data_IF_512547840325
#
_entry.id   IF_512547840325
#
_cell.length_a   1.000
_cell.length_b   1.000
_cell.length_c   1.000
_cell.angle_alpha   90.00
_cell.angle_beta   90.00
_cell.angle_gamma   90.00
#
_symmetry.space_group_name_H-M   'P 1'
#
loop_
_entity.id
_entity.type
_entity.pdbx_description
1 polymer ?
#
# COMPACT_ATOMS: atom_id res chain seq x y z
N UNK A 1 -25.15 3.88 -9.20
CA UNK A 1 -24.19 3.28 -10.04
C UNK A 1 -22.72 3.40 -9.34
N UNK A 2 -22.54 2.20 -9.03
CA UNK A 2 -20.80 2.00 -7.97
C UNK A 2 -19.76 2.49 -9.18
N UNK A 3 -19.13 3.60 -8.47
CA UNK A 3 -17.89 3.82 -9.41
C UNK A 3 -16.56 3.33 -9.50
N UNK A 4 -16.34 3.20 -10.78
CA UNK A 4 -15.05 2.15 -10.61
C UNK A 4 -13.85 2.37 -9.20
N UNK A 5 -14.05 3.74 -9.18
CA UNK A 5 -13.35 4.25 -7.73
C UNK A 5 -14.02 3.59 -6.44
N UNK A 6 -14.83 3.73 -6.29
CA UNK A 6 -15.61 2.59 -5.50
C UNK A 6 -15.01 1.24 -5.28
N UNK A 7 -15.87 0.34 -6.32
CA UNK A 7 -15.35 -0.94 -6.62
C UNK A 7 -14.04 -1.52 -6.61
N UNK A 8 -12.98 -0.70 -6.35
CA UNK A 8 -11.54 -1.01 -6.39
C UNK A 8 -11.26 -0.60 -4.91
N UNK A 9 -11.80 0.42 -4.08
CA UNK A 9 -11.77 0.50 -2.73
C UNK A 9 -12.30 -0.89 -2.03
N UNK A 10 -13.67 -1.25 -2.28
CA UNK A 10 -14.45 -2.18 -2.19
C UNK A 10 -13.45 -3.59 -2.22
N UNK A 11 -13.00 -3.58 -3.22
CA UNK A 11 -12.93 -4.97 -3.36
C UNK A 11 -10.65 -4.86 -2.59
N UNK A 12 -10.22 -3.87 -2.72
CA UNK A 12 -8.98 -3.75 -1.84
C UNK A 12 -9.16 -3.70 -0.25
N UNK A 13 -10.06 -3.65 0.46
CA UNK A 13 -10.25 -3.48 1.55
C UNK A 13 -10.96 -5.23 1.79
N UNK A 14 -11.74 -5.40 0.65
CA UNK A 14 -12.43 -6.75 0.99
C UNK A 14 -11.14 -7.96 1.09
N UNK A 15 -9.93 -7.75 -0.13
CA UNK A 15 -9.33 -8.88 -0.04
C UNK A 15 -7.81 -8.60 0.80
N UNK A 16 -7.73 -7.43 1.55
CA UNK A 16 -6.49 -7.42 2.74
C UNK A 16 -7.37 -7.45 3.62
N UNK A 17 -8.92 -7.75 4.27
CA UNK A 17 -9.53 -7.91 4.93
C UNK A 17 -8.99 -9.91 5.46
N UNK A 18 -9.23 -10.25 4.19
CA UNK A 18 -9.38 -11.84 3.87
C UNK A 18 -7.90 -12.26 3.98
N UNK A 19 -6.97 -11.84 3.32
CA UNK A 19 -5.60 -12.43 3.28
C UNK A 19 -4.54 -11.98 3.95
N UNK A 20 -4.74 -10.16 4.88
CA UNK A 20 -3.55 -9.94 5.92
C UNK A 20 -4.29 -9.96 6.58
N UNK A 21 -3.31 -9.50 7.84
CA UNK A 21 -3.93 -9.44 9.41
C UNK A 21 -3.56 -7.86 9.36
N UNK A 22 -4.60 -7.31 10.20
CA UNK A 22 -4.72 -5.78 10.80
C UNK A 22 -3.29 -5.53 11.21
N UNK A 23 -3.06 -4.45 10.87
CA UNK A 23 -1.52 -3.84 11.79
C UNK A 23 -1.72 -3.47 13.32
N UNK A 24 -0.85 -3.47 14.25
CA UNK A 24 -1.20 -3.24 15.58
C UNK A 24 -1.56 -1.73 15.77
N UNK A 25 -1.08 -1.00 15.23
CA UNK A 25 -1.85 0.46 15.10
C UNK A 25 -3.07 1.00 14.16
N UNK A 26 -3.61 -0.39 14.48
CA UNK A 26 -4.92 -0.39 13.50
C UNK A 26 -5.60 0.61 12.57
N UNK A 27 -6.80 0.82 11.99
CA UNK A 27 -6.85 1.31 10.87
C UNK A 27 -7.45 2.89 11.22
N UNK A 28 -7.17 3.78 10.32
CA UNK A 28 -7.41 5.35 11.05
C UNK A 28 -8.65 5.81 10.20
N UNK A 29 -9.68 5.29 11.03
CA UNK A 29 -11.19 5.91 10.20
C UNK A 29 -11.50 5.21 9.06
N UNK A 30 -12.39 5.98 7.97
CA UNK A 30 -12.45 5.36 6.92
C UNK A 30 -11.30 6.07 5.85
N UNK A 31 -10.53 6.38 6.52
CA UNK A 31 -9.25 7.03 5.24
C UNK A 31 -8.00 6.48 4.91
N UNK A 32 -7.95 5.57 6.12
CA UNK A 32 -6.30 4.87 5.97
C UNK A 32 -6.88 3.33 6.55
N UNK A 33 -6.64 2.23 6.02
CA UNK A 33 -6.48 1.11 6.69
C UNK A 33 -5.29 0.10 6.44
N UNK A 34 -4.40 -0.42 7.66
CA UNK A 34 -3.37 -0.43 7.48
C UNK A 34 -2.95 -2.06 7.89
N UNK A 35 -2.26 -2.67 7.26
CA UNK A 35 -2.57 -4.26 7.33
C UNK A 35 -0.81 -4.63 7.15
N UNK A 36 -0.78 -6.10 8.01
CA UNK A 36 0.32 -6.81 7.78
C UNK A 36 0.29 -7.80 6.37
N UNK A 37 0.76 -7.57 5.67
CA UNK A 37 0.32 -8.93 4.72
C UNK A 37 1.19 -9.98 4.37
N UNK A 38 1.06 -11.27 4.33
CA UNK A 38 1.88 -12.22 4.26
C UNK A 38 2.38 -12.83 3.33
N UNK A 39 3.84 -12.46 3.01
CA UNK A 39 4.64 -12.45 1.87
C UNK A 39 5.46 -14.26 2.47
N UNK A 40 5.80 -14.64 1.34
CA UNK A 40 6.89 -15.79 1.52
C UNK A 40 8.30 -15.72 1.85
N UNK A 41 8.40 -14.82 1.20
CA UNK A 41 9.97 -14.47 1.35
C UNK A 41 10.70 -13.59 2.43
N UNK A 42 9.35 -12.98 2.89
CA UNK A 42 9.70 -11.90 4.01
C UNK A 42 9.15 -11.83 5.29
N UNK A 43 8.05 -13.26 5.82
CA UNK A 43 7.83 -13.17 6.85
C UNK A 43 6.36 -11.91 7.04
N UNK A 44 6.20 -11.10 6.21
CA UNK A 44 5.16 -10.27 5.85
C UNK A 44 5.39 -9.04 5.76
N UNK A 45 4.85 -8.06 4.90
CA UNK A 45 5.22 -6.99 4.26
C UNK A 45 3.81 -5.87 5.23
N UNK A 46 4.40 -4.69 5.58
CA UNK A 46 3.32 -3.62 5.47
C UNK A 46 2.83 -3.04 4.67
N UNK A 47 1.16 -3.14 4.10
CA UNK A 47 0.93 -2.47 3.19
C UNK A 47 -0.39 -1.79 3.74
N UNK A 48 -0.38 -0.37 3.43
CA UNK A 48 -1.69 0.34 3.65
C UNK A 48 -2.21 0.70 2.38
N UNK A 49 -3.79 0.98 2.57
CA UNK A 49 -4.63 2.09 1.58
C UNK A 49 -4.63 2.94 2.00
N UNK A 50 -5.17 3.84 1.26
CA UNK A 50 -4.91 5.58 1.97
C UNK A 50 -6.22 5.76 0.63
N UNK A 51 -7.04 6.71 1.02
CA UNK A 51 -8.61 6.75 0.34
C UNK A 51 -8.51 8.49 -0.01
N UNK A 52 -7.61 8.82 -1.16
CA UNK A 52 -7.41 10.25 -0.93
C UNK A 52 -8.79 10.93 -2.04
N UNK A 53 -9.55 11.94 -2.03
CA UNK A 53 -10.69 11.85 -2.68
C UNK A 53 -11.63 10.87 -3.26
N UNK A 54 -11.13 10.50 -4.56
CA UNK A 54 -11.98 9.37 -5.64
C UNK A 54 -10.66 8.36 -5.52
N UNK A 55 -9.43 8.82 -5.16
CA UNK A 55 -8.69 7.54 -5.34
C UNK A 55 -8.18 6.84 -4.52
N UNK A 56 -7.91 5.44 -4.79
CA UNK A 56 -6.95 4.62 -3.82
C UNK A 56 -5.77 4.90 -3.94
N UNK A 57 -4.61 5.01 -3.04
CA UNK A 57 -3.30 4.92 -2.89
C UNK A 57 -3.05 3.56 -1.88
N UNK A 58 -1.90 2.69 -3.11
CA UNK A 58 -1.73 1.47 -2.04
C UNK A 58 -0.36 2.02 -2.06
N UNK A 59 -0.07 1.80 -0.49
CA UNK A 59 1.37 1.82 -0.11
C UNK A 59 2.08 0.37 -0.15
N UNK A 60 3.19 0.27 -0.04
CA UNK A 60 3.89 -1.10 0.96
C UNK A 60 5.14 -0.76 0.95
N UNK A 61 6.22 -1.60 1.49
CA UNK A 61 6.93 -1.72 2.22
C UNK A 61 8.20 -2.04 0.51
N UNK A 62 9.53 -1.48 -0.27
CA UNK A 62 9.70 -1.24 -0.90
C UNK A 62 10.26 -2.81 -1.90
N UNK A 63 10.98 -3.32 -0.57
CA UNK A 63 11.17 -4.61 -0.64
C UNK A 63 10.79 -5.82 -0.67
N UNK A 64 9.31 -6.01 -0.90
CA UNK A 64 8.08 -6.80 -1.05
C UNK A 64 7.95 -7.17 -2.63
N UNK A 65 8.45 -6.26 -3.61
CA UNK A 65 8.45 -6.49 -5.08
C UNK A 65 9.37 -5.70 -5.54
N UNK A 66 10.30 -6.20 -6.94
CA UNK A 66 11.43 -5.97 -7.81
C UNK A 66 10.57 -4.99 -8.08
N UNK A 67 11.97 -3.96 -8.26
CA UNK A 67 11.66 -2.46 -8.79
C UNK A 67 11.10 -2.62 -10.37
N UNK A 68 11.84 -3.46 -11.13
CA UNK A 68 11.49 -3.97 -12.44
C UNK A 68 10.33 -4.14 -12.49
N UNK A 69 9.13 -4.62 -11.99
CA UNK A 69 8.21 -5.16 -11.84
C UNK A 69 7.29 -4.26 -11.21
N UNK A 70 7.72 -3.47 -9.85
CA UNK A 70 6.73 -2.54 -9.17
C UNK A 70 6.76 -1.37 -10.15
N UNK A 71 7.82 -1.08 -11.23
CA UNK A 71 7.48 0.50 -12.22
C UNK A 71 6.51 -0.31 -13.39
N UNK A 72 6.95 -1.89 -13.80
CA UNK A 72 5.61 -2.47 -15.10
C UNK A 72 4.34 -2.11 -14.59
N UNK A 73 4.21 -1.97 -13.08
CA UNK A 73 2.76 -2.01 -12.32
C UNK A 73 2.30 -0.66 -12.15
N UNK A 74 3.38 0.27 -12.77
CA UNK A 74 2.87 1.51 -12.38
C UNK A 74 3.25 2.50 -11.13
N UNK A 75 4.12 1.63 -10.28
CA UNK A 75 4.91 1.99 -9.14
C UNK A 75 5.47 3.03 -9.32
N UNK A 76 5.15 4.15 -7.92
CA UNK A 76 6.09 5.07 -7.78
C UNK A 76 7.15 4.64 -6.49
N UNK A 77 8.62 5.07 -6.63
CA UNK A 77 9.34 4.56 -5.70
C UNK A 77 9.31 6.01 -4.91
N UNK A 78 8.72 5.73 -3.89
CA UNK A 78 9.06 6.47 -2.54
C UNK A 78 10.31 6.50 -1.33
N UNK A 79 11.53 7.31 -1.49
CA UNK A 79 12.45 6.76 -0.76
C UNK A 79 12.17 7.55 1.16
N UNK A 80 13.11 6.68 2.10
CA UNK A 80 12.18 6.56 3.17
C UNK A 80 12.51 8.07 3.81
N UNK A 81 13.39 9.19 3.34
CA UNK A 81 13.73 10.02 3.54
C UNK A 81 13.13 11.62 3.28
N UNK A 82 12.15 11.24 2.44
CA UNK A 82 10.70 11.87 2.04
C UNK A 82 10.12 11.99 3.02
N UNK A 83 9.52 11.43 3.65
CA UNK A 83 9.11 10.97 4.87
C UNK A 83 9.04 12.71 5.84
N UNK A 84 10.10 13.19 5.83
CA UNK A 84 11.01 14.75 6.53
C UNK A 84 11.72 15.09 5.55
N UNK A 85 11.46 15.31 4.28
CA UNK A 85 12.06 15.73 3.67
C UNK A 85 12.22 17.63 3.89
N UNK A 86 10.78 18.02 3.82
CA UNK A 86 10.70 19.16 5.10
C UNK A 86 10.11 19.02 6.40
N UNK A 87 11.33 19.94 7.33
CA UNK A 87 10.95 19.28 8.85
C UNK A 87 9.66 20.02 9.10
N UNK A 88 8.80 18.85 9.45
CA UNK A 88 7.43 18.91 10.50
C UNK A 88 6.39 19.00 9.34
N UNK A 89 6.85 18.59 7.81
CA UNK A 89 6.05 18.38 7.19
C UNK A 89 6.67 16.91 6.62
N UNK A 90 4.90 15.84 6.28
CA UNK A 90 5.01 14.95 5.89
C UNK A 90 5.11 14.82 4.11
N UNK A 91 6.36 14.79 3.94
CA UNK A 91 6.38 14.10 2.24
C UNK A 91 5.30 12.86 1.46
N UNK A 92 5.62 12.01 2.23
CA UNK A 92 4.72 11.17 2.66
C UNK A 92 3.57 11.34 3.26
N UNK A 93 2.42 10.00 2.92
CA UNK A 93 0.99 10.17 3.65
C UNK A 93 1.36 10.04 5.46
N UNK A 94 0.68 10.85 5.91
CA UNK A 94 0.87 11.01 7.94
C UNK A 94 0.48 9.72 8.18
N UNK A 95 -0.48 9.32 7.49
CA UNK A 95 -1.13 7.38 8.10
C UNK A 95 -0.01 6.62 8.30
N UNK A 96 1.10 6.65 7.60
CA UNK A 96 1.84 6.34 7.39
C UNK A 96 3.23 6.12 8.80
N UNK A 97 3.03 7.37 9.50
CA UNK A 97 3.38 7.29 10.94
C UNK A 97 3.48 6.54 11.91
N UNK A 98 2.54 5.72 11.97
CA UNK A 98 1.97 4.76 12.94
C UNK A 98 2.52 3.08 12.26
N UNK A 99 2.99 3.31 11.25
CA UNK A 99 4.06 1.73 10.27
C UNK A 99 5.15 1.95 10.98
N UNK A 100 5.68 0.94 11.75
CA UNK A 100 6.87 0.27 11.91
C UNK A 100 8.06 0.37 10.66
N UNK A 101 7.60 0.14 9.64
CA UNK A 101 8.56 -0.33 8.79
C UNK A 101 8.39 1.15 7.17
N UNK A 102 7.06 1.04 7.04
CA UNK A 102 6.36 1.73 5.94
C UNK A 102 6.90 3.32 6.56
N UNK A 103 7.23 3.71 7.71
CA UNK A 103 6.74 5.24 8.09
C UNK A 103 9.23 5.42 7.68
N UNK A 104 9.64 4.72 7.63
CA UNK A 104 11.12 5.18 7.55
C UNK A 104 11.72 4.30 6.50
N UNK A 105 11.43 3.17 6.01
CA UNK A 105 11.75 2.87 4.86
C UNK A 105 11.29 2.84 3.49
N UNK A 106 12.17 3.04 2.90
CA UNK A 106 11.39 2.84 1.24
C UNK A 106 10.18 2.34 1.09
N UNK A 107 9.45 2.83 -0.02
CA UNK A 107 8.36 2.56 -0.20
C UNK A 107 7.60 2.63 -1.71
N UNK A 108 7.16 1.86 -2.06
CA UNK A 108 6.07 2.03 -3.50
C UNK A 108 4.83 2.68 -3.37
N UNK A 109 4.46 3.63 -4.22
CA UNK A 109 2.96 3.98 -4.01
C UNK A 109 2.37 3.63 -5.29
N UNK A 110 1.04 3.10 -5.43
CA UNK A 110 0.53 2.61 -6.54
C UNK A 110 -0.91 3.19 -6.44
N UNK A 111 -1.40 3.76 -7.55
CA UNK A 111 -3.00 4.20 -7.65
C UNK A 111 -3.68 2.98 -8.88
N UNK A 112 -4.12 1.90 -8.49
CA UNK A 112 -4.92 1.34 -9.04
C UNK A 112 -5.83 2.34 -10.03
N UNK A 113 -6.08 1.76 -11.18
CA UNK A 113 -7.21 2.18 -12.44
C UNK A 113 -8.62 1.29 -12.09
N UNK A 114 -7.77 -0.22 -12.22
CA UNK A 114 -8.95 -1.33 -12.43
C UNK A 114 -8.54 -1.97 -11.06
N UNK A 115 -9.62 -2.83 -10.82
CA UNK A 115 -9.59 -4.18 -10.22
C UNK A 115 -8.49 -4.94 -10.73
N UNK A 116 -8.37 -5.19 -12.03
CA UNK A 116 -7.02 -6.25 -12.38
C UNK A 116 -5.69 -5.24 -11.93
N UNK A 117 -5.66 -4.01 -12.27
CA UNK A 117 -4.28 -3.30 -11.54
C UNK A 117 -4.29 -4.07 -9.83
N UNK A 118 -5.45 -3.43 -9.23
CA UNK A 118 -5.07 -4.14 -8.32
C UNK A 118 -4.52 -5.52 -7.69
N UNK A 119 -5.19 -6.21 -8.16
CA UNK A 119 -4.82 -7.54 -8.29
C UNK A 119 -3.14 -8.28 -8.83
N UNK A 120 -2.88 -7.61 -9.66
CA UNK A 120 -1.63 -7.58 -10.06
C UNK A 120 -0.46 -7.41 -9.05
N UNK A 121 -0.74 -6.00 -8.61
CA UNK A 121 -0.78 -5.43 -7.41
C UNK A 121 -0.26 -6.18 -6.21
N UNK A 122 -1.25 -6.80 -5.40
CA UNK A 122 -1.65 -7.56 -4.50
C UNK A 122 -0.72 -9.09 -4.75
N UNK A 123 -0.82 -9.68 -6.14
CA UNK A 123 0.09 -10.51 -5.87
C UNK A 123 1.63 -10.44 -5.99
N UNK A 124 1.44 -9.37 -6.37
CA UNK A 124 2.98 -9.30 -6.65
C UNK A 124 3.58 -8.43 -4.92
N UNK A 125 3.02 -7.76 -4.63
CA UNK A 125 3.92 -7.96 -3.16
C UNK A 125 3.63 -9.09 -2.01
N UNK A 126 2.75 -10.19 -2.24
CA UNK A 126 2.09 -11.18 -1.83
C UNK A 126 3.79 -12.21 -1.91
N UNK A 127 4.13 -12.55 -3.09
CA UNK A 127 5.23 -12.81 -3.67
C UNK A 127 4.76 -13.81 -4.53
N UNK A 128 3.73 -14.04 -5.19
CA UNK A 128 2.81 -14.61 -5.86
C UNK A 128 3.03 -14.46 -7.65
N UNK A 129 4.30 -14.74 -8.13
CA UNK A 129 4.66 -13.95 -9.37
C UNK A 129 5.90 -14.10 -9.93
N UNK A 130 7.10 -15.55 -8.76
CA UNK A 130 7.78 -15.75 -9.72
C UNK A 130 7.76 -17.30 -10.45
#
# INVERSE_FOLDING_TARGET
>A
MTTQAELIKRQATARLDKEASVHRSNHQNVHARRYVMPNAALGGIEVVIIVKGSNLQLWCEARAIDGSVARALGGEERPGNETYSEPGKYGRHSALKTMDRLHRGDAWRFVPRTVGDLDHILNAVKGEGR
#
